data_IF_329280655891
#
_entry.id   IF_329280655891
#
_cell.length_a   1.000
_cell.length_b   1.000
_cell.length_c   1.000
_cell.angle_alpha   90.00
_cell.angle_beta   90.00
_cell.angle_gamma   90.00
#
_symmetry.space_group_name_H-M   'P 1'
#
loop_
_entity.id
_entity.type
_entity.pdbx_description
1 polymer ?
#
# COMPACT_ATOMS: atom_id res chain seq x y z
N UNK A 1 -29.61 -7.82 -11.99
CA UNK A 1 -28.09 -7.38 -12.20
C UNK A 1 -27.70 -5.82 -12.87
N UNK A 2 -26.74 -5.63 -11.52
CA UNK A 2 -26.52 -4.15 -12.47
C UNK A 2 -25.67 -3.74 -13.74
N UNK A 3 -25.87 -3.39 -14.26
CA UNK A 3 -25.19 -2.47 -16.20
C UNK A 3 -24.00 -2.08 -15.57
N UNK A 4 -22.50 -2.46 -16.18
CA UNK A 4 -21.20 -2.12 -16.17
C UNK A 4 -21.54 -0.49 -16.01
N UNK A 5 -22.34 0.07 -16.50
CA UNK A 5 -22.97 1.71 -17.05
C UNK A 5 -23.60 1.71 -14.84
N UNK A 6 -23.98 1.52 -14.37
CA UNK A 6 -25.04 1.82 -13.40
C UNK A 6 -23.72 1.66 -12.31
N UNK A 7 -22.67 0.90 -12.14
CA UNK A 7 -21.22 0.23 -11.53
C UNK A 7 -20.26 1.55 -11.77
N UNK A 8 -20.14 2.01 -12.69
CA UNK A 8 -19.23 3.19 -12.81
C UNK A 8 -20.21 4.21 -12.63
N UNK A 9 -21.25 4.58 -12.54
CA UNK A 9 -21.62 5.77 -12.00
C UNK A 9 -22.03 5.45 -10.74
N UNK A 10 -22.09 4.59 -9.51
CA UNK A 10 -21.88 4.53 -8.46
C UNK A 10 -20.62 4.89 -8.04
N UNK A 11 -19.15 4.18 -8.76
CA UNK A 11 -18.09 4.32 -8.67
C UNK A 11 -17.81 6.26 -8.87
N UNK A 12 -18.10 7.22 -9.59
CA UNK A 12 -17.88 7.98 -10.00
C UNK A 12 -18.76 9.13 -8.46
N UNK A 13 -20.08 8.93 -8.49
CA UNK A 13 -20.61 9.35 -6.90
C UNK A 13 -19.60 9.53 -5.95
N UNK A 14 -19.40 7.84 -5.98
CA UNK A 14 -18.61 7.48 -4.28
C UNK A 14 -17.05 8.34 -4.68
N UNK A 15 -16.79 9.46 -5.26
CA UNK A 15 -15.15 10.17 -5.53
C UNK A 15 -14.21 8.68 -6.21
N UNK A 16 -14.78 8.12 -6.92
CA UNK A 16 -13.80 7.06 -7.62
C UNK A 16 -13.24 5.83 -6.68
N UNK A 17 -12.59 4.51 -7.35
CA UNK A 17 -12.46 3.84 -6.61
C UNK A 17 -10.63 3.29 -6.76
N UNK A 18 -10.52 3.66 -5.65
CA UNK A 18 -8.83 3.51 -5.10
C UNK A 18 -8.85 2.12 -4.69
N UNK A 19 -7.79 2.06 -4.83
CA UNK A 19 -6.87 0.37 -4.07
C UNK A 19 -7.44 0.20 -2.55
N UNK A 20 -6.68 1.48 -2.05
CA UNK A 20 -7.41 1.75 -0.23
C UNK A 20 -8.80 1.41 0.08
N UNK A 21 -9.54 2.32 -0.57
CA UNK A 21 -10.87 2.19 -0.54
C UNK A 21 -11.89 1.07 -1.25
N UNK A 22 -11.22 0.23 -1.80
CA UNK A 22 -12.09 -1.26 -1.89
C UNK A 22 -11.17 -2.46 -1.40
N UNK A 23 -10.08 -2.04 -0.44
CA UNK A 23 -9.64 -2.62 0.99
C UNK A 23 -10.52 -2.66 1.89
N UNK A 24 -10.75 -0.86 2.28
CA UNK A 24 -11.50 -0.66 3.11
C UNK A 24 -13.10 -1.13 3.09
N UNK A 25 -13.51 -1.38 2.18
CA UNK A 25 -15.03 -1.76 2.01
C UNK A 25 -14.99 -3.08 2.22
N UNK A 26 -13.87 -4.30 1.48
CA UNK A 26 -14.08 -5.37 1.47
C UNK A 26 -13.63 -5.47 3.27
N UNK A 27 -12.96 -5.65 3.39
CA UNK A 27 -12.49 -5.66 5.29
C UNK A 27 -14.10 -5.35 5.91
N UNK A 28 -14.32 -4.27 5.87
CA UNK A 28 -16.25 -3.72 6.33
C UNK A 28 -17.15 -4.90 6.21
N UNK A 29 -17.12 -5.73 5.14
CA UNK A 29 -17.95 -6.77 4.21
C UNK A 29 -17.58 -8.26 4.90
N UNK A 30 -16.39 -8.28 4.92
CA UNK A 30 -15.90 -9.85 5.44
C UNK A 30 -14.51 -9.65 5.96
N UNK A 31 -14.11 -9.12 7.38
CA UNK A 31 -13.05 -8.85 7.70
C UNK A 31 -12.18 -10.29 8.45
N UNK A 32 -13.17 -11.31 8.19
CA UNK A 32 -12.47 -12.49 9.05
C UNK A 32 -12.03 -13.51 7.29
N UNK A 33 -12.39 -12.77 6.16
CA UNK A 33 -11.67 -13.59 5.13
C UNK A 33 -10.56 -13.27 4.86
N UNK A 34 -9.86 -14.80 4.17
CA UNK A 34 -8.67 -14.31 4.01
C UNK A 34 -8.05 -13.72 2.95
N UNK A 35 -7.25 -12.71 3.09
CA UNK A 35 -6.68 -11.23 2.26
C UNK A 35 -5.74 -12.48 1.33
N UNK A 36 -4.65 -12.93 2.03
CA UNK A 36 -3.10 -13.40 1.15
C UNK A 36 -2.78 -14.18 2.33
N UNK A 37 -1.83 -15.00 1.24
CA UNK A 37 -1.04 -15.82 2.65
C UNK A 37 0.67 -15.61 1.93
N UNK A 38 1.43 -15.76 3.25
CA UNK A 38 2.98 -15.60 3.09
C UNK A 38 3.24 -16.52 3.82
N UNK A 39 4.59 -17.02 3.19
CA UNK A 39 5.19 -18.29 3.46
C UNK A 39 6.50 -17.36 4.11
N UNK A 40 6.63 -17.90 5.44
CA UNK A 40 7.66 -17.39 6.57
C UNK A 40 9.10 -18.99 7.04
N UNK A 41 9.93 -18.79 6.99
CA UNK A 41 10.52 -20.22 7.82
C UNK A 41 9.31 -21.47 7.64
N UNK A 42 9.22 -21.57 5.88
CA UNK A 42 8.52 -23.03 5.71
C UNK A 42 6.82 -22.83 6.18
N UNK A 43 6.46 -22.16 7.21
CA UNK A 43 5.08 -21.87 8.07
C UNK A 43 4.40 -20.96 6.81
N UNK A 44 3.21 -21.57 6.56
CA UNK A 44 2.29 -20.63 6.11
C UNK A 44 1.71 -19.52 6.88
N UNK A 45 1.83 -18.47 6.66
CA UNK A 45 0.86 -17.70 7.24
C UNK A 45 -0.60 -16.90 6.73
N UNK A 46 -1.54 -16.73 7.57
CA UNK A 46 -2.44 -15.98 6.89
C UNK A 46 -2.99 -14.82 7.53
N UNK A 47 -3.42 -13.83 6.62
CA UNK A 47 -3.66 -12.65 6.73
C UNK A 47 -5.09 -12.22 6.71
N UNK A 48 -6.22 -12.00 7.38
CA UNK A 48 -7.24 -11.54 6.76
C UNK A 48 -7.53 -10.11 6.42
N UNK A 49 -8.62 -9.75 5.41
CA UNK A 49 -9.25 -7.99 5.32
C UNK A 49 -8.89 -7.21 6.33
N UNK A 50 -9.35 -7.83 7.62
CA UNK A 50 -9.75 -7.02 8.74
C UNK A 50 -8.53 -6.80 9.24
N UNK A 51 -7.44 -7.76 9.53
CA UNK A 51 -5.85 -7.32 9.35
C UNK A 51 -5.30 -6.95 8.98
N UNK A 52 -5.34 -6.44 7.47
CA UNK A 52 -4.88 -5.95 6.54
C UNK A 52 -4.92 -4.96 6.34
N UNK A 53 -6.51 -4.30 6.23
CA UNK A 53 -7.04 -2.89 6.98
C UNK A 53 -6.46 -2.59 7.76
N UNK A 54 -6.67 -2.83 9.16
CA UNK A 54 -5.53 -2.65 10.53
C UNK A 54 -3.88 -1.83 10.48
N UNK A 55 -3.18 -2.62 9.63
CA UNK A 55 -2.34 -2.60 9.48
C UNK A 55 -1.49 -1.37 8.49
N UNK A 56 -2.71 -1.29 7.12
CA UNK A 56 -2.71 0.40 6.59
C UNK A 56 -2.99 0.70 7.36
N UNK A 57 -4.06 1.08 8.20
CA UNK A 57 -4.35 2.13 9.03
C UNK A 57 -3.42 2.64 9.91
N UNK A 58 -2.59 1.79 10.42
CA UNK A 58 -1.35 1.98 11.04
C UNK A 58 -0.09 2.70 10.35
N UNK A 59 0.37 2.19 9.10
CA UNK A 59 1.06 3.05 8.31
C UNK A 59 0.59 4.38 7.97
N UNK A 60 -1.00 4.28 7.37
CA UNK A 60 -1.04 5.68 6.92
C UNK A 60 -1.38 6.66 8.10
N UNK A 61 -1.29 6.29 9.47
CA UNK A 61 -1.43 6.69 11.10
C UNK A 61 0.12 7.58 10.74
N UNK A 62 1.16 6.60 10.98
CA UNK A 62 2.30 7.06 11.19
C UNK A 62 3.07 7.49 9.97
N UNK A 63 2.69 7.49 8.46
CA UNK A 63 3.10 8.51 7.58
C UNK A 63 2.50 10.18 7.86
N UNK A 64 1.44 10.18 8.18
CA UNK A 64 0.97 11.12 8.62
C UNK A 64 1.76 12.07 9.77
N UNK A 65 1.59 11.46 10.63
CA UNK A 65 2.69 11.65 11.78
C UNK A 65 4.00 12.21 11.44
N UNK A 66 4.53 12.16 10.28
CA UNK A 66 5.96 12.17 10.18
C UNK A 66 5.79 13.48 8.75
N UNK A 67 4.12 14.04 9.16
CA UNK A 67 4.22 14.79 7.95
C UNK A 67 3.93 14.76 6.37
N UNK A 68 3.77 13.37 6.11
CA UNK A 68 3.80 13.21 4.63
C UNK A 68 1.82 13.33 4.42
N UNK A 69 1.63 14.08 3.30
CA UNK A 69 0.12 14.47 2.91
C UNK A 69 0.07 14.15 1.92
N UNK A 70 -1.11 14.62 0.97
CA UNK A 70 -1.41 14.01 -0.75
C UNK A 70 -0.38 14.97 -1.13
N UNK A 71 -0.52 14.13 -2.36
CA UNK A 71 0.91 14.05 -3.66
C UNK A 71 2.31 13.79 -3.09
N UNK A 72 2.41 13.94 -2.04
CA UNK A 72 4.18 13.22 -1.49
C UNK A 72 4.32 11.90 -2.01
N UNK A 73 5.64 12.07 -2.31
CA UNK A 73 6.42 10.98 -2.85
C UNK A 73 6.94 10.15 -1.65
N UNK A 74 6.80 8.63 -1.64
CA UNK A 74 7.08 7.50 -0.76
C UNK A 74 7.61 6.38 -1.13
N UNK A 75 8.72 6.11 -1.23
CA UNK A 75 9.77 4.94 -1.79
C UNK A 75 9.60 3.64 -1.12
N UNK A 76 9.34 2.80 -1.48
CA UNK A 76 9.17 1.49 -1.14
C UNK A 76 10.80 0.61 -1.75
N UNK A 77 11.49 0.10 -1.03
CA UNK A 77 12.80 -0.82 -1.57
C UNK A 77 12.38 -2.03 -0.26
N UNK A 78 12.01 -3.38 -1.38
CA UNK A 78 12.13 -4.54 -1.06
C UNK A 78 11.52 -5.24 -1.76
N UNK A 79 12.05 -6.60 -0.98
CA UNK A 79 11.22 -7.78 -2.35
C UNK A 79 9.86 -7.30 -2.04
N UNK A 80 9.49 -8.79 -3.09
CA UNK A 80 7.68 -8.91 -2.73
C UNK A 80 7.23 -9.55 -1.17
N UNK A 81 7.14 -8.97 -0.54
CA UNK A 81 6.70 -9.74 0.92
C UNK A 81 5.25 -8.81 1.18
N UNK A 82 4.61 -9.29 2.45
CA UNK A 82 3.41 -8.51 2.67
C UNK A 82 3.67 -7.16 3.15
N UNK A 83 4.24 -6.84 3.68
CA UNK A 83 4.61 -5.08 4.28
C UNK A 83 5.09 -4.43 2.90
N UNK A 84 5.60 -4.88 1.98
CA UNK A 84 5.48 -3.82 0.75
C UNK A 84 4.33 -3.35 0.37
N UNK A 85 3.21 -4.66 -0.06
CA UNK A 85 1.43 -4.12 -0.06
C UNK A 85 1.27 -3.24 1.12
N UNK A 86 1.20 -3.43 2.12
CA UNK A 86 0.27 -2.39 3.51
C UNK A 86 1.33 -1.24 3.40
N UNK A 87 2.34 -0.97 3.00
CA UNK A 87 2.78 0.30 3.07
C UNK A 87 2.16 0.88 1.67
N UNK A 88 2.36 0.25 0.40
CA UNK A 88 2.13 0.79 -0.78
C UNK A 88 0.29 1.48 -0.74
N UNK A 89 -0.72 0.67 -0.25
CA UNK A 89 -1.91 0.87 0.34
C UNK A 89 -2.14 2.11 1.32
N UNK A 90 -1.00 1.74 2.05
CA UNK A 90 -1.28 2.87 3.65
C UNK A 90 -0.88 4.37 2.93
N UNK A 91 0.35 4.62 2.09
CA UNK A 91 0.92 5.94 1.36
C UNK A 91 -0.67 6.08 -0.02
N UNK A 92 -1.00 5.20 -0.49
CA UNK A 92 -2.36 5.88 -1.02
C UNK A 92 -3.55 6.21 -0.70
N UNK A 93 -3.83 5.38 1.07
CA UNK A 93 -4.78 5.52 1.49
C UNK A 93 -4.62 6.98 2.07
N UNK A 94 -3.48 8.19 2.60
CA UNK A 94 -3.18 9.37 2.77
C UNK A 94 -3.32 10.37 1.31
N UNK A 95 -3.38 9.64 0.42
CA UNK A 95 -3.24 10.51 -1.17
C UNK A 95 -1.78 10.79 -1.30
N UNK A 96 -0.79 9.73 -0.84
CA UNK A 96 0.89 10.32 -0.97
C UNK A 96 0.95 9.04 -2.82
N UNK A 97 2.00 9.25 -3.24
CA UNK A 97 2.04 8.82 -4.54
C UNK A 97 3.24 7.38 -3.84
N UNK A 98 3.02 5.77 -4.54
CA UNK A 98 4.22 5.08 -4.05
C UNK A 98 5.15 5.09 -4.89
N UNK A 99 6.44 4.89 -4.88
CA UNK A 99 7.27 4.93 -5.54
C UNK A 99 8.03 3.51 -5.10
N UNK A 100 7.82 2.32 -5.87
CA UNK A 100 8.39 1.18 -6.06
C UNK A 100 9.80 0.96 -6.68
N UNK A 101 10.80 1.12 -5.79
CA UNK A 101 12.55 0.10 -6.28
C UNK A 101 12.71 -1.19 -6.73
N UNK A 102 13.01 -1.81 -7.11
CA UNK A 102 13.40 -2.56 -7.54
C UNK A 102 14.38 -3.31 -6.43
N UNK A 103 14.52 -4.74 -5.48
CA UNK A 103 15.80 -4.70 -4.47
C UNK A 103 16.81 -4.87 -5.13
N UNK A 104 16.77 -5.16 -6.80
CA UNK A 104 18.04 -5.17 -7.57
C UNK A 104 18.90 -4.29 -7.44
N UNK A 105 18.37 -2.80 -7.55
CA UNK A 105 19.16 -1.64 -7.93
C UNK A 105 20.41 -1.73 -6.96
N UNK A 106 21.36 -1.34 -7.73
CA UNK A 106 22.63 -1.12 -6.83
C UNK A 106 21.90 0.87 -6.46
N UNK A 107 23.23 0.63 -5.36
CA UNK A 107 23.59 1.65 -4.93
C UNK A 107 23.41 3.42 -5.50
N UNK A 108 23.67 3.27 -6.57
CA UNK A 108 23.67 4.52 -7.30
C UNK A 108 22.51 4.85 -7.82
N UNK A 109 22.07 3.78 -8.43
CA UNK A 109 20.26 3.95 -8.92
C UNK A 109 19.65 4.01 -7.95
N UNK A 110 19.37 3.49 -6.57
CA UNK A 110 18.66 3.98 -5.59
C UNK A 110 18.87 5.21 -5.54
N UNK A 111 20.01 5.83 -4.86
CA UNK A 111 20.31 7.39 -4.68
C UNK A 111 19.46 8.26 -5.64
N UNK A 112 19.70 7.95 -7.16
CA UNK A 112 19.20 8.33 -8.41
C UNK A 112 17.91 8.88 -8.34
N UNK A 113 16.93 7.06 -8.50
CA UNK A 113 15.71 7.56 -8.11
C UNK A 113 15.13 7.88 -6.86
N UNK A 114 15.47 8.14 -5.97
CA UNK A 114 15.02 8.65 -4.69
C UNK A 114 14.89 10.31 -4.97
N UNK A 115 16.09 11.04 -5.37
CA UNK A 115 16.48 12.55 -5.60
C UNK A 115 15.35 13.04 -6.95
N UNK A 116 15.72 12.38 -7.74
CA UNK A 116 14.13 12.18 -9.47
C UNK A 116 13.03 12.29 -8.41
N UNK A 117 12.72 10.73 -7.87
CA UNK A 117 11.07 11.12 -7.44
C UNK A 117 10.84 11.77 -6.47
N UNK A 118 11.72 12.61 -5.74
CA UNK A 118 11.59 14.04 -4.50
C UNK A 118 11.08 12.83 -3.30
N UNK A 119 11.22 11.50 -3.21
CA UNK A 119 10.75 11.06 -2.10
C UNK A 119 11.17 11.33 -0.85
N UNK A 120 10.11 11.56 -0.01
CA UNK A 120 10.45 11.97 1.26
C UNK A 120 10.43 10.82 2.33
N UNK A 121 10.34 9.86 2.48
CA UNK A 121 10.52 8.96 2.93
C UNK A 121 10.94 7.62 2.33
N UNK A 122 11.65 6.82 2.86
CA UNK A 122 12.15 5.83 2.38
C UNK A 122 11.44 4.34 3.37
N UNK A 123 10.53 3.45 3.01
CA UNK A 123 10.78 2.05 3.05
C UNK A 123 11.75 1.08 3.04
N UNK A 124 12.58 0.90 4.07
CA UNK A 124 13.87 -0.35 3.27
C UNK A 124 13.46 -1.54 4.09
N UNK A 125 13.58 -2.76 2.86
CA UNK A 125 13.40 -3.95 4.03
C UNK A 125 14.79 -4.50 5.47
N UNK A 126 15.96 -4.03 5.01
CA UNK A 126 17.22 -4.00 5.66
C UNK A 126 17.84 -3.03 5.47
N UNK A 127 19.35 -3.37 6.49
CA UNK A 127 20.24 -2.26 6.30
C UNK A 127 21.39 -2.77 5.29
N UNK A 128 21.12 -3.68 4.42
CA UNK A 128 22.21 -4.07 3.21
C UNK A 128 22.02 -3.46 2.02
#
# INVERSE_FOLDING_TARGET
MQTMKEIFQEIEASGGMTPSRRLRDIAKRFPDQIAFRDKRYGIWNEVTYGEFWEQVQYVSCALNHFGISKTDKVAIHSENRPEWLIADIGIQAIGGISVGLYPTNPPAEVKYLLSHSESKILFAEDQE
#
